data_IF_808976469493
#
_entry.id   IF_808976469493
#
_cell.length_a   1.000
_cell.length_b   1.000
_cell.length_c   1.000
_cell.angle_alpha   90.00
_cell.angle_beta   90.00
_cell.angle_gamma   90.00
#
_symmetry.space_group_name_H-M   'P 1'
#
loop_
_entity.id
_entity.type
_entity.pdbx_description
1 polymer ?
#
# COMPACT_ATOMS: atom_id res chain seq x y z
N UNK A 1 64.17 -26.55 29.03
CA UNK A 1 63.30 -26.45 27.87
C UNK A 1 62.54 -25.41 28.90
N UNK A 2 62.61 -24.07 27.78
CA UNK A 2 61.65 -22.94 28.11
C UNK A 2 60.61 -23.16 26.99
N UNK A 3 59.09 -23.43 27.88
CA UNK A 3 58.02 -23.33 26.64
C UNK A 3 57.34 -21.77 26.79
N UNK A 4 57.53 -21.19 25.45
CA UNK A 4 56.58 -20.06 25.31
C UNK A 4 54.98 -20.37 25.26
N UNK A 5 54.72 -19.51 25.87
CA UNK A 5 52.79 -19.59 25.82
C UNK A 5 52.55 -18.46 24.65
N UNK A 6 51.84 -18.98 23.58
CA UNK A 6 52.04 -17.76 22.66
C UNK A 6 50.19 -17.57 22.86
N UNK A 7 49.63 -16.70 23.88
CA UNK A 7 48.38 -16.39 23.80
C UNK A 7 48.10 -15.48 22.34
N UNK A 8 46.82 -15.75 21.50
CA UNK A 8 46.55 -15.44 20.86
C UNK A 8 45.34 -14.48 21.24
N UNK A 9 45.51 -13.54 20.44
CA UNK A 9 44.40 -12.10 21.17
C UNK A 9 43.36 -12.44 19.59
N UNK A 10 42.37 -13.04 19.92
CA UNK A 10 40.81 -12.97 19.13
C UNK A 10 40.51 -11.69 19.05
N UNK A 11 41.13 -11.03 18.28
CA UNK A 11 40.36 -8.91 17.92
C UNK A 11 38.66 -9.78 17.68
N UNK A 12 37.48 -9.76 18.43
CA UNK A 12 36.54 -9.56 17.68
C UNK A 12 36.36 -7.88 17.32
N UNK A 13 35.93 -8.00 16.22
CA UNK A 13 35.62 -6.77 15.49
C UNK A 13 33.92 -6.76 15.59
N UNK A 14 33.76 -5.83 16.06
CA UNK A 14 32.14 -5.69 16.85
C UNK A 14 31.75 -4.63 15.32
N UNK A 15 30.61 -5.20 13.89
CA UNK A 15 29.81 -4.69 13.14
C UNK A 15 29.31 -3.70 14.00
N UNK A 16 29.63 -2.67 14.01
CA UNK A 16 28.31 -1.64 14.28
C UNK A 16 27.14 -1.73 13.33
N UNK A 17 26.46 -2.49 13.56
CA UNK A 17 25.06 -1.71 12.53
C UNK A 17 24.88 -0.76 12.72
N UNK A 18 25.56 0.48 12.08
CA UNK A 18 24.67 1.61 12.02
C UNK A 18 23.10 1.71 11.28
N UNK A 19 22.06 2.07 12.07
CA UNK A 19 21.30 2.36 11.74
C UNK A 19 21.15 3.30 10.77
N UNK A 20 20.66 3.07 9.10
CA UNK A 20 20.36 4.00 8.59
C UNK A 20 19.40 5.16 8.31
N UNK A 21 20.17 6.46 8.60
CA UNK A 21 19.00 7.16 9.17
C UNK A 21 17.93 7.14 7.95
N UNK A 22 16.72 7.61 8.85
CA UNK A 22 15.35 7.29 7.51
C UNK A 22 15.47 8.81 6.77
N UNK A 23 15.64 8.43 5.82
CA UNK A 23 15.01 9.40 4.46
C UNK A 23 13.73 10.29 4.78
N UNK A 24 13.54 11.51 4.90
CA UNK A 24 12.29 12.48 5.39
C UNK A 24 12.17 12.86 3.44
N UNK A 25 10.89 13.21 3.04
CA UNK A 25 10.67 13.11 1.11
C UNK A 25 9.50 14.40 1.77
N UNK A 26 9.54 15.07 0.50
CA UNK A 26 8.21 16.41 0.51
C UNK A 26 7.99 16.07 -1.09
N UNK A 27 6.64 16.30 -1.51
CA UNK A 27 5.94 16.01 -2.71
C UNK A 27 6.20 17.12 -3.85
N UNK A 28 6.88 17.07 -4.74
CA UNK A 28 6.61 18.05 -5.97
C UNK A 28 5.22 17.44 -6.42
N UNK A 29 4.01 18.73 -6.97
CA UNK A 29 2.91 17.80 -7.83
C UNK A 29 3.24 18.29 -9.10
N UNK A 30 3.43 17.48 -9.76
CA UNK A 30 3.99 17.30 -11.58
C UNK A 30 2.55 17.30 -12.21
N UNK A 31 1.57 16.75 -11.97
CA UNK A 31 0.52 16.73 -12.53
C UNK A 31 -1.37 16.24 -11.51
N UNK A 32 -1.87 16.98 -12.13
CA UNK A 32 -3.61 16.48 -11.29
C UNK A 32 -4.20 16.05 -12.80
N UNK A 33 -5.07 15.01 -12.01
CA UNK A 33 -6.35 14.72 -12.72
C UNK A 33 -7.45 14.46 -11.89
N UNK A 34 -8.60 14.26 -12.84
CA UNK A 34 -10.25 14.00 -11.90
C UNK A 34 -9.77 12.82 -10.91
N UNK A 35 -10.70 12.81 -10.01
CA UNK A 35 -11.05 11.64 -9.05
C UNK A 35 -12.68 11.54 -8.90
N UNK A 36 -13.32 10.54 -8.86
CA UNK A 36 -14.43 10.34 -8.63
C UNK A 36 -14.86 10.89 -7.06
N UNK A 37 -15.58 11.81 -6.77
CA UNK A 37 -15.72 12.21 -5.12
C UNK A 37 -16.39 11.00 -4.38
N UNK A 38 -17.15 10.04 -5.26
CA UNK A 38 -18.22 9.50 -4.64
C UNK A 38 -16.82 7.77 -4.30
N UNK A 39 -15.30 8.00 -4.90
CA UNK A 39 -14.66 7.15 -4.87
C UNK A 39 -13.78 6.80 -2.76
N UNK A 40 -14.68 6.07 -2.23
CA UNK A 40 -14.35 6.03 -0.89
C UNK A 40 -12.77 4.87 -0.98
N UNK A 41 -11.68 5.85 -1.45
CA UNK A 41 -10.61 4.59 -1.86
C UNK A 41 -9.87 3.85 -1.04
N UNK A 42 -9.98 2.63 -1.20
CA UNK A 42 -9.22 1.25 -0.63
C UNK A 42 -7.99 1.23 -1.14
N UNK A 43 -7.96 0.76 -2.75
CA UNK A 43 -6.80 0.22 -2.92
C UNK A 43 -7.09 0.97 -4.11
N UNK A 44 -5.53 1.45 -5.00
CA UNK A 44 -5.14 1.99 -5.68
C UNK A 44 -4.03 1.25 -6.41
N UNK A 45 -4.00 1.21 -7.73
CA UNK A 45 -2.38 0.36 -8.67
C UNK A 45 -3.09 0.74 -9.87
N UNK A 46 -1.73 0.58 -10.45
CA UNK A 46 -1.26 -0.09 -12.36
C UNK A 46 -1.11 -1.30 -12.17
N UNK A 47 -2.19 -1.90 -13.17
CA UNK A 47 -1.86 -3.15 -13.79
C UNK A 47 -1.69 -2.86 -15.37
N UNK A 48 -0.43 -3.06 -15.75
CA UNK A 48 -0.15 -3.22 -17.45
C UNK A 48 -0.16 -1.36 -18.08
N UNK A 49 -0.16 -0.37 -17.07
CA UNK A 49 -0.45 0.79 -17.78
C UNK A 49 -1.77 1.30 -17.53
N UNK A 50 -2.99 0.45 -16.83
CA UNK A 50 -4.24 0.25 -16.30
C UNK A 50 -3.96 0.94 -15.41
N UNK A 51 -4.96 2.17 -14.82
CA UNK A 51 -5.59 2.23 -13.43
C UNK A 51 -6.59 1.32 -12.96
N UNK A 52 -6.63 0.93 -11.93
CA UNK A 52 -7.76 0.42 -11.07
C UNK A 52 -7.96 0.66 -10.11
N UNK A 53 -9.32 0.48 -9.50
CA UNK A 53 -9.82 1.05 -7.88
C UNK A 53 -10.12 0.38 -6.83
N UNK A 54 -10.31 0.30 -5.95
CA UNK A 54 -11.38 -0.76 -5.33
C UNK A 54 -11.49 0.51 -4.20
N UNK A 55 -13.24 0.61 -3.89
CA UNK A 55 -13.59 1.96 -3.07
C UNK A 55 -14.82 0.58 -1.99
N UNK A 56 -14.56 1.26 -0.77
CA UNK A 56 -15.58 0.67 0.43
C UNK A 56 -16.88 1.30 0.22
N UNK A 57 -17.41 1.06 1.52
CA UNK A 57 -18.59 1.51 2.11
C UNK A 57 -19.36 0.84 1.69
N UNK A 58 -20.65 -0.19 3.03
CA UNK A 58 -21.39 -0.78 2.68
C UNK A 58 -22.24 0.01 1.84
N UNK A 59 -23.08 -1.25 0.97
CA UNK A 59 -23.91 -0.42 0.00
C UNK A 59 -23.73 -0.11 -1.63
N UNK A 60 -22.11 0.29 -1.42
CA UNK A 60 -21.56 1.19 -2.39
C UNK A 60 -20.33 0.65 -2.90
N UNK A 61 -19.64 -0.51 -2.16
CA UNK A 61 -18.59 -0.85 -2.63
C UNK A 61 -18.15 -1.18 -4.13
N UNK A 62 -17.35 -1.01 -4.35
CA UNK A 62 -16.66 -1.40 -6.23
C UNK A 62 -15.22 -1.55 -6.56
N UNK A 63 -15.38 -2.70 -7.62
CA UNK A 63 -14.10 -2.37 -7.75
C UNK A 63 -14.18 -2.16 -9.48
N UNK A 64 -12.74 -0.82 -9.74
CA UNK A 64 -13.23 -0.52 -11.34
C UNK A 64 -12.14 -0.19 -11.85
N UNK A 65 -12.51 0.02 -12.67
CA UNK A 65 -11.10 0.37 -14.30
C UNK A 65 -11.13 1.43 -14.76
N UNK A 66 -10.19 2.78 -13.86
CA UNK A 66 -10.44 3.94 -14.18
C UNK A 66 -9.81 4.33 -15.59
N UNK A 67 -10.39 5.81 -15.90
CA UNK A 67 -9.98 6.41 -16.84
C UNK A 67 -9.04 7.09 -16.28
N UNK A 68 -7.64 7.38 -16.47
CA UNK A 68 -6.78 8.73 -15.78
C UNK A 68 -7.30 10.17 -16.21
N UNK A 69 -7.64 10.13 -17.37
CA UNK A 69 -7.96 11.24 -18.31
C UNK A 69 -9.03 12.37 -16.87
N UNK A 70 -10.10 11.72 -17.14
CA UNK A 70 -11.23 11.84 -16.86
C UNK A 70 -12.01 11.27 -15.24
N UNK A 71 -11.30 10.64 -15.00
CA UNK A 71 -11.24 9.88 -13.63
C UNK A 71 -12.84 8.91 -13.35
N UNK A 72 -13.36 8.76 -14.69
CA UNK A 72 -14.26 7.75 -14.74
C UNK A 72 -14.28 6.76 -15.11
N UNK A 73 -15.31 5.92 -14.33
CA UNK A 73 -14.71 4.43 -14.95
C UNK A 73 -15.12 3.84 -15.96
N UNK A 74 -14.36 3.12 -16.67
CA UNK A 74 -14.53 2.43 -17.61
C UNK A 74 -15.00 0.96 -17.77
N UNK A 75 -14.98 0.17 -16.96
CA UNK A 75 -15.27 -0.84 -16.57
C UNK A 75 -15.80 -0.87 -14.26
N UNK A 76 -16.73 -1.45 -14.38
CA UNK A 76 -17.21 -1.50 -13.05
C UNK A 76 -17.67 -2.78 -12.57
N UNK A 77 -17.43 -3.55 -11.31
CA UNK A 77 -17.87 -4.36 -10.57
C UNK A 77 -18.43 -3.66 -8.86
N UNK A 78 -20.09 -4.08 -8.94
CA UNK A 78 -20.30 -3.77 -7.65
C UNK A 78 -20.67 -5.01 -7.01
N UNK A 79 -19.78 -4.94 -5.20
CA UNK A 79 -20.19 -5.91 -4.11
C UNK A 79 -21.64 -5.29 -3.61
N UNK A 80 -21.97 -6.69 -3.60
CA UNK A 80 -23.07 -6.81 -2.52
C UNK A 80 -23.25 -5.68 -1.09
N UNK A 81 -24.19 -5.73 -0.99
CA UNK A 81 -24.44 -4.48 0.12
C UNK A 81 -23.74 -4.71 1.67
N UNK A 82 -23.55 -6.22 1.86
CA UNK A 82 -23.11 -6.53 3.35
C UNK A 82 -21.59 -6.62 3.35
N UNK A 83 -21.12 -5.99 2.21
CA UNK A 83 -18.87 -6.06 1.73
C UNK A 83 -19.18 -4.71 2.10
N UNK A 84 -18.13 -4.24 2.53
CA UNK A 84 -17.05 -3.22 2.91
C UNK A 84 -15.62 -3.34 2.21
N UNK A 85 -15.82 -3.07 0.60
CA UNK A 85 -14.82 -3.52 0.21
C UNK A 85 -13.43 -2.78 0.38
N UNK A 86 -11.84 -3.39 0.74
CA UNK A 86 -10.90 -2.83 0.95
C UNK A 86 -9.65 -3.11 -0.30
N UNK A 87 -8.79 -3.54 0.06
CA UNK A 87 -7.46 -3.43 -0.88
C UNK A 87 -7.82 -4.55 -1.56
N UNK A 88 -6.85 -3.90 -2.90
CA UNK A 88 -7.31 -5.31 -4.25
C UNK A 88 -5.71 -4.95 -4.84
N UNK A 89 -5.78 -6.10 -5.50
CA UNK A 89 -4.80 -6.21 -6.67
C UNK A 89 -4.49 -7.30 -7.56
N UNK A 90 -4.35 -6.71 -8.62
CA UNK A 90 -4.06 -7.80 -10.26
C UNK A 90 -2.68 -8.80 -9.51
N UNK A 91 -3.06 -10.00 -9.57
CA UNK A 91 -1.89 -10.80 -9.34
C UNK A 91 -2.00 -12.48 -10.05
N UNK A 92 -0.84 -13.11 -10.93
CA UNK A 92 -0.90 -13.87 -11.36
C UNK A 92 -1.94 -14.15 -12.14
N UNK A 93 -2.61 -13.44 -13.07
CA UNK A 93 -4.27 -13.70 -13.79
C UNK A 93 -5.11 -13.37 -12.94
N UNK A 94 -5.36 -12.84 -11.64
CA UNK A 94 -6.03 -13.10 -10.67
C UNK A 94 -6.44 -11.60 -9.97
N UNK A 95 -7.99 -11.03 -10.03
CA UNK A 95 -8.00 -9.97 -9.06
C UNK A 95 -8.35 -10.58 -7.93
N UNK A 96 -7.77 -9.96 -6.57
CA UNK A 96 -8.02 -10.21 -5.25
C UNK A 96 -8.36 -8.98 -4.69
N UNK A 97 -9.59 -9.24 -3.70
CA UNK A 97 -10.18 -7.93 -3.09
C UNK A 97 -10.71 -8.72 -1.81
N UNK A 98 -9.87 -7.97 -1.01
CA UNK A 98 -10.06 -8.10 0.82
C UNK A 98 -11.47 -7.14 1.00
N UNK A 99 -11.99 -7.58 2.04
CA UNK A 99 -13.44 -7.00 3.21
C UNK A 99 -12.89 -6.55 4.23
N UNK A 100 -13.39 -5.75 4.81
CA UNK A 100 -13.15 -5.13 6.18
C UNK A 100 -13.48 -6.35 7.03
N UNK A 101 -14.64 -5.85 7.84
CA UNK A 101 -15.16 -6.90 8.87
C UNK A 101 -15.44 -8.12 8.85
N UNK A 102 -16.36 -8.53 7.20
CA UNK A 102 -16.51 -9.60 6.91
C UNK A 102 -15.32 -10.69 6.96
N UNK A 103 -14.13 -9.80 6.87
CA UNK A 103 -13.31 -11.30 6.88
C UNK A 103 -13.04 -12.51 5.58
N UNK A 104 -13.56 -11.76 4.32
CA UNK A 104 -13.57 -12.83 3.22
C UNK A 104 -12.58 -11.79 1.98
N UNK A 105 -11.89 -13.01 1.49
CA UNK A 105 -11.72 -12.51 0.39
C UNK A 105 -11.90 -12.88 -0.81
N UNK A 106 -12.06 -11.96 -2.04
CA UNK A 106 -12.59 -12.67 -2.90
C UNK A 106 -11.68 -12.35 -4.13
N UNK A 107 -11.67 -13.60 -4.69
CA UNK A 107 -10.93 -13.82 -6.19
C UNK A 107 -11.68 -13.51 -7.47
N UNK A 108 -11.57 -13.39 -8.70
CA UNK A 108 -12.20 -12.86 -9.68
C UNK A 108 -10.91 -13.59 -10.98
N UNK A 109 -11.44 -13.63 -12.18
CA UNK A 109 -10.53 -13.26 -13.23
C UNK A 109 -10.08 -11.56 -13.79
N UNK A 110 -8.85 -11.80 -13.66
CA UNK A 110 -8.18 -10.42 -13.90
C UNK A 110 -8.87 -9.60 -15.35
N UNK A 111 -9.25 -10.58 -16.56
CA UNK A 111 -9.35 -10.09 -17.87
C UNK A 111 -10.89 -9.77 -17.70
N UNK A 112 -11.84 -11.07 -17.37
CA UNK A 112 -13.07 -10.92 -17.38
C UNK A 112 -13.76 -9.98 -16.18
N UNK A 113 -13.19 -10.01 -15.28
CA UNK A 113 -13.55 -10.38 -13.63
C UNK A 113 -14.54 -11.11 -13.88
N UNK A 114 -14.88 -12.12 -14.54
CA UNK A 114 -15.93 -13.20 -13.46
C UNK A 114 -15.16 -13.66 -12.43
N UNK A 115 -16.23 -13.64 -11.56
CA UNK A 115 -16.10 -14.50 -9.99
C UNK A 115 -15.67 -16.23 -10.24
N UNK A 116 -14.71 -16.45 -9.28
CA UNK A 116 -13.79 -17.58 -9.23
C UNK A 116 -14.00 -18.40 -7.88
N UNK A 117 -13.59 -17.38 -7.01
CA UNK A 117 -13.87 -17.82 -5.49
C UNK A 117 -13.82 -16.87 -4.19
N UNK A 118 -14.55 -17.29 -3.23
CA UNK A 118 -14.21 -16.94 -2.23
C UNK A 118 -13.52 -17.56 -0.96
N UNK A 119 -12.32 -16.93 -0.13
CA UNK A 119 -11.38 -17.46 0.93
C UNK A 119 -11.93 -16.60 2.31
N UNK A 120 -11.59 -17.31 2.91
CA UNK A 120 -11.84 -16.92 4.56
C UNK A 120 -10.60 -16.47 4.61
N UNK A 121 -10.58 -15.05 5.18
CA UNK A 121 -9.80 -13.83 5.23
C UNK A 121 -9.19 -13.99 6.96
N UNK A 122 -8.55 -14.51 7.99
CA UNK A 122 -8.21 -14.60 9.06
C UNK A 122 -8.17 -13.08 10.18
N UNK A 123 -8.19 -12.31 9.07
CA UNK A 123 -8.48 -10.46 9.60
C UNK A 123 -9.27 -9.95 9.14
N UNK A 124 -9.12 -8.44 9.36
CA UNK A 124 -9.04 -7.50 9.00
C UNK A 124 -8.76 -7.26 7.30
N UNK A 125 -9.28 -6.87 6.27
CA UNK A 125 -8.69 -6.65 5.05
C UNK A 125 -8.79 -4.74 5.15
N UNK A 126 -7.51 -4.62 4.98
CA UNK A 126 -7.22 -2.69 4.88
C UNK A 126 -6.67 -2.91 3.78
N UNK A 127 -4.63 -2.49 3.31
CA UNK A 127 -4.14 -2.30 1.62
C UNK A 127 -4.17 -3.83 1.64
N UNK A 128 -3.48 -3.89 0.24
CA UNK A 128 -3.00 -5.63 -0.80
C UNK A 128 -2.68 -4.93 -1.72
N UNK A 129 -1.03 -5.46 -2.01
CA UNK A 129 -0.32 -5.68 -3.06
C UNK A 129 0.19 -6.40 -3.16
N UNK A 130 1.41 -7.14 -3.99
CA UNK A 130 1.92 -7.53 -4.27
C UNK A 130 3.78 -7.49 -4.84
N UNK A 131 4.64 -8.24 -4.41
CA UNK A 131 6.19 -8.51 -4.58
C UNK A 131 6.52 -9.09 -5.68
N UNK A 132 5.49 -9.62 -6.53
CA UNK A 132 5.44 -10.30 -7.67
C UNK A 132 5.67 -11.96 -6.92
N UNK A 133 6.03 -12.44 -5.80
CA UNK A 133 5.75 -13.42 -5.28
C UNK A 133 4.86 -14.12 -4.60
N UNK A 134 4.37 -13.32 -3.31
CA UNK A 134 3.76 -12.88 -2.24
C UNK A 134 2.33 -12.16 -2.47
N UNK A 135 1.49 -12.31 -2.14
CA UNK A 135 0.35 -10.57 -1.58
C UNK A 135 1.05 -10.32 -0.21
N UNK A 136 0.54 -9.18 -0.50
CA UNK A 136 1.44 -8.24 0.84
C UNK A 136 -0.09 -7.92 0.95
N UNK A 137 -0.59 -7.78 2.66
CA UNK A 137 -1.63 -7.30 3.04
C UNK A 137 -1.22 -6.90 4.18
N UNK A 138 -2.13 -5.30 4.49
CA UNK A 138 -2.44 -4.46 6.15
C UNK A 138 -3.43 -4.86 6.79
N UNK A 139 -3.24 -4.69 7.94
CA UNK A 139 -5.15 -4.92 8.97
C UNK A 139 -5.39 -3.94 9.87
N UNK A 140 -4.07 -2.82 9.44
CA UNK A 140 -4.43 -1.48 10.52
C UNK A 140 -3.70 -1.96 11.93
N UNK A 141 -3.25 -2.94 11.82
CA UNK A 141 -1.73 -3.19 12.93
C UNK A 141 -0.53 -2.51 12.44
N UNK A 142 0.47 -2.79 13.28
CA UNK A 142 1.34 -2.33 12.72
C UNK A 142 2.68 -4.05 12.39
N UNK A 143 1.59 -4.49 11.54
CA UNK A 143 1.96 -6.30 10.71
C UNK A 143 1.68 -5.51 9.28
N UNK A 144 2.58 -6.35 8.61
CA UNK A 144 2.80 -6.53 7.26
C UNK A 144 2.49 -8.46 7.31
N UNK A 145 2.01 -8.39 6.44
CA UNK A 145 1.27 -10.06 5.99
C UNK A 145 1.66 -10.66 4.79
N UNK A 146 2.81 -11.70 5.04
CA UNK A 146 2.84 -11.84 2.78
C UNK A 146 2.25 -13.81 3.07
N UNK A 147 1.79 -13.59 1.95
CA UNK A 147 0.96 -14.83 1.76
C UNK A 147 1.10 -15.37 0.05
N UNK A 148 0.52 -16.46 -0.05
CA UNK A 148 0.38 -17.15 -1.78
C UNK A 148 -0.79 -16.68 -1.70
N UNK A 149 -1.46 -17.19 -2.93
CA UNK A 149 -2.42 -17.07 -3.62
C UNK A 149 -3.31 -17.61 -3.35
N UNK A 150 -3.09 -18.44 -2.38
CA UNK A 150 -4.61 -19.06 -1.45
C UNK A 150 -4.74 -18.27 -0.29
N UNK A 151 -4.29 -17.12 -0.38
CA UNK A 151 -3.97 -16.37 1.13
C UNK A 151 -3.44 -16.95 2.73
N UNK A 152 -2.42 -18.29 2.35
CA UNK A 152 -1.82 -18.68 3.35
C UNK A 152 -0.70 -18.13 3.67
N UNK A 153 -0.56 -17.65 5.04
CA UNK A 153 0.20 -16.61 5.46
C UNK A 153 1.76 -17.41 5.46
N UNK A 154 2.79 -17.25 4.76
CA UNK A 154 3.79 -17.53 4.55
C UNK A 154 5.01 -16.76 5.83
N UNK A 155 4.84 -15.55 6.05
CA UNK A 155 5.29 -14.66 6.59
C UNK A 155 4.83 -13.50 7.47
N UNK A 156 4.81 -12.77 8.51
CA UNK A 156 4.57 -12.08 9.47
C UNK A 156 5.33 -10.74 9.66
N UNK A 157 5.68 -9.72 9.50
CA UNK A 157 6.84 -8.71 9.95
C UNK A 157 6.21 -7.40 10.73
N UNK A 158 6.81 -7.26 11.52
CA UNK A 158 6.29 -5.96 12.55
C UNK A 158 6.70 -4.83 11.65
N UNK A 159 6.42 -3.69 11.26
CA UNK A 159 6.99 -2.48 10.55
C UNK A 159 7.34 -1.60 12.33
N UNK A 160 8.57 -1.05 12.20
CA UNK A 160 9.02 0.35 13.04
C UNK A 160 9.77 0.88 12.36
N UNK A 161 9.41 2.12 12.95
CA UNK A 161 10.49 3.12 12.93
C UNK A 161 11.39 3.98 14.16
N UNK A 162 12.46 3.42 13.64
CA UNK A 162 13.66 3.82 14.87
C UNK A 162 13.05 2.91 16.59
N UNK A 163 12.89 1.74 15.79
CA UNK A 163 12.52 0.69 16.53
C UNK A 163 11.10 0.83 17.55
N UNK A 164 10.07 1.79 17.71
CA UNK A 164 8.71 2.10 17.67
C UNK A 164 8.14 1.42 16.51
N UNK A 165 7.13 0.78 16.70
CA UNK A 165 5.77 -0.32 16.13
C UNK A 165 5.00 1.42 15.07
N UNK A 166 5.11 1.03 14.10
CA UNK A 166 4.10 2.21 12.65
C UNK A 166 2.79 1.43 12.81
N UNK A 167 2.01 2.16 13.90
CA UNK A 167 0.35 1.32 13.61
C UNK A 167 -0.27 2.12 12.31
N UNK A 168 -1.63 1.58 12.03
CA UNK A 168 -2.52 2.14 11.27
C UNK A 168 -1.93 2.15 9.72
N UNK A 169 -0.98 0.91 9.44
CA UNK A 169 -0.74 0.76 8.25
C UNK A 169 -2.22 0.27 7.44
N UNK A 170 -2.24 1.06 5.82
CA UNK A 170 -3.50 0.87 5.19
C UNK A 170 -3.10 0.45 4.07
N UNK A 171 -3.86 1.40 3.21
CA UNK A 171 -2.99 1.27 1.41
C UNK A 171 -1.80 0.87 1.66
N UNK A 172 -1.06 0.04 0.69
CA UNK A 172 -0.59 -0.84 0.30
C UNK A 172 0.50 -0.49 -1.18
N UNK A 173 1.25 0.03 -1.67
CA UNK A 173 1.68 -0.36 -3.04
C UNK A 173 3.68 -0.70 -3.08
N UNK A 174 3.56 -1.72 -3.74
CA UNK A 174 5.27 -2.21 -4.19
C UNK A 174 6.26 -1.52 -5.01
N UNK A 175 6.81 -0.57 -4.44
CA UNK A 175 7.80 0.37 -5.55
C UNK A 175 9.41 -0.07 -5.51
N UNK A 176 10.06 -0.62 -6.28
CA UNK A 176 11.52 -0.71 -6.60
C UNK A 176 12.04 -1.14 -4.76
N UNK A 177 11.32 -2.98 -5.06
CA UNK A 177 11.41 -3.63 -3.85
C UNK A 177 11.02 -2.92 -1.99
N UNK A 178 10.64 -1.66 -2.30
CA UNK A 178 10.13 -1.33 -1.00
C UNK A 178 8.28 -1.10 -1.06
N UNK A 179 8.07 -1.57 0.51
CA UNK A 179 6.33 -1.47 0.86
C UNK A 179 6.29 -0.12 0.93
N UNK A 180 4.94 0.78 0.28
CA UNK A 180 4.91 1.81 0.33
C UNK A 180 3.47 1.88 1.36
N UNK A 181 3.13 2.28 2.61
CA UNK A 181 2.27 2.31 3.30
C UNK A 181 1.32 3.93 3.71
N UNK A 182 0.12 3.94 3.36
CA UNK A 182 -0.54 5.09 4.15
C UNK A 182 -0.57 4.90 5.32
N UNK A 183 -0.20 5.53 6.37
CA UNK A 183 -0.64 5.42 7.60
C UNK A 183 -1.45 6.43 8.22
N UNK A 184 -2.85 5.30 8.28
CA UNK A 184 -4.41 6.19 8.41
C UNK A 184 -4.67 6.91 9.44
N UNK A 185 -5.26 8.07 9.15
CA UNK A 185 -6.04 9.28 9.55
C UNK A 185 -4.57 10.39 9.74
N UNK A 186 -3.40 10.10 9.19
CA UNK A 186 -2.33 10.82 8.94
C UNK A 186 -1.98 11.41 7.14
N UNK A 187 -1.43 12.37 7.25
CA UNK A 187 -0.86 12.66 5.39
C UNK A 187 0.48 12.68 5.24
N UNK A 188 0.37 11.03 6.17
CA UNK A 188 2.18 10.25 6.25
C UNK A 188 1.57 9.50 5.71
N UNK A 189 3.09 8.71 4.29
CA UNK A 189 3.34 7.72 4.24
C UNK A 189 4.59 6.84 4.27
N UNK A 190 4.76 5.53 4.37
CA UNK A 190 5.86 4.74 5.15
C UNK A 190 6.58 3.92 4.62
N UNK A 191 7.80 4.36 4.18
CA UNK A 191 8.83 3.16 2.96
C UNK A 191 8.96 2.64 4.00
N UNK A 192 9.20 0.79 3.43
CA UNK A 192 9.29 0.13 4.55
C UNK A 192 10.21 -1.20 3.94
N UNK A 193 11.11 -1.13 4.40
CA UNK A 193 12.10 -2.37 3.84
C UNK A 193 11.22 -3.88 4.13
N UNK A 194 10.62 -4.56 2.63
CA UNK A 194 10.08 -5.81 3.11
C UNK A 194 10.97 -6.92 4.26
N UNK A 195 11.98 -6.91 4.04
CA UNK A 195 13.42 -7.99 4.69
C UNK A 195 13.05 -8.36 5.79
N UNK A 196 12.87 -6.66 6.64
CA UNK A 196 13.22 -6.21 8.17
C UNK A 196 12.00 -5.58 9.08
N UNK A 197 11.25 -5.10 8.31
CA UNK A 197 10.09 -4.39 8.18
C UNK A 197 10.66 -2.55 8.92
N UNK A 198 11.24 -2.38 8.93
CA UNK A 198 12.14 -1.34 9.10
C UNK A 198 11.78 -0.15 8.13
N UNK A 199 11.06 0.99 8.80
CA UNK A 199 10.92 2.27 8.21
C UNK A 199 12.44 2.90 7.50
N UNK A 200 12.54 2.92 6.43
CA UNK A 200 13.66 3.58 5.55
C UNK A 200 13.32 5.15 4.78
N UNK A 201 12.23 5.78 4.78
CA UNK A 201 11.84 6.67 4.11
C UNK A 201 10.05 7.33 4.78
N UNK A 202 9.56 8.43 5.03
CA UNK A 202 8.73 8.88 5.57
C UNK A 202 8.29 9.86 4.48
N UNK A 203 7.01 10.21 3.81
CA UNK A 203 6.91 10.81 3.14
C UNK A 203 5.69 11.79 3.55
N UNK A 204 6.11 13.11 3.43
CA UNK A 204 4.56 14.52 4.15
C UNK A 204 4.04 14.56 2.85
N UNK A 205 3.00 14.37 3.33
CA UNK A 205 1.54 14.51 1.95
C UNK A 205 1.16 16.23 2.80
N UNK A 206 1.78 16.64 3.73
CA UNK A 206 0.59 17.50 4.80
C UNK A 206 0.11 18.57 3.68
N UNK A 207 -1.41 19.18 3.12
CA UNK A 207 -1.50 20.19 2.14
C UNK A 207 -1.60 19.42 0.22
N UNK A 208 -1.33 17.86 0.48
CA UNK A 208 -1.92 17.95 -0.99
C UNK A 208 -2.67 17.53 -1.32
N UNK A 209 -4.13 17.94 -0.90
CA UNK A 209 -5.13 18.58 -1.38
C UNK A 209 -5.40 19.49 -0.65
N UNK A 210 -5.67 20.89 -1.30
CA UNK A 210 -5.74 21.69 -0.97
C UNK A 210 -6.95 22.13 -0.09
N UNK A 211 -7.08 23.16 0.56
CA UNK A 211 -8.44 23.23 1.35
C UNK A 211 -9.87 24.02 0.72
N UNK A 212 -9.50 24.36 -0.13
CA UNK A 212 -10.52 24.92 -1.47
C UNK A 212 -11.35 23.86 -2.29
N UNK A 213 -10.56 22.62 -1.97
CA UNK A 213 -11.39 21.41 -2.36
C UNK A 213 -12.17 20.27 -1.33
N UNK A 214 -12.13 20.91 -0.48
CA UNK A 214 -12.92 20.29 0.55
C UNK A 214 -14.22 20.15 0.57
N UNK A 215 -14.87 19.48 0.36
CA UNK A 215 -16.40 18.65 0.27
C UNK A 215 -16.85 18.02 2.20
N UNK A 216 -17.90 18.47 2.41
CA UNK A 216 -18.11 17.60 3.58
C UNK A 216 -18.23 15.80 3.56
N UNK A 217 -18.03 15.19 2.52
CA UNK A 217 -17.60 14.13 1.81
C UNK A 217 -15.86 13.91 2.21
N UNK A 218 -15.42 14.74 2.09
CA UNK A 218 -13.61 14.34 1.70
C UNK A 218 -13.14 14.31 2.72
N UNK A 219 -12.55 12.41 2.85
CA UNK A 219 -11.90 12.13 3.82
C UNK A 219 -10.11 12.15 3.94
N UNK A 220 -9.55 10.82 4.79
CA UNK A 220 -8.10 10.61 4.42
C UNK A 220 -7.86 11.19 3.28
N UNK A 221 -6.13 10.90 3.22
CA UNK A 221 -4.89 10.49 2.39
C UNK A 221 -5.11 9.03 2.08
N UNK A 222 -5.68 8.22 1.07
CA UNK A 222 -5.57 7.07 1.09
C UNK A 222 -5.09 6.42 -0.56
N UNK A 223 -4.43 5.78 -1.03
CA UNK A 223 -4.33 5.09 -2.08
C UNK A 223 -2.78 5.78 -3.01
N UNK A 224 -1.95 4.69 -3.50
CA UNK A 224 -0.72 4.93 -3.53
C UNK A 224 -0.23 3.82 -5.27
N UNK A 225 -0.62 4.60 -6.42
CA UNK A 225 -0.30 3.89 -7.30
C UNK A 225 1.27 4.47 -8.08
N UNK A 226 1.60 2.62 -8.84
CA UNK A 226 2.84 3.06 -9.36
C UNK A 226 3.22 2.44 -10.22
N UNK A 227 2.74 3.27 -11.52
CA UNK A 227 2.93 3.32 -13.02
C UNK A 227 4.51 2.50 -13.38
N UNK A 228 4.30 1.10 -13.63
CA UNK A 228 5.98 0.24 -13.31
C UNK A 228 6.36 0.34 -15.13
N UNK A 229 5.38 0.98 -16.06
CA UNK A 229 6.24 1.49 -17.82
C UNK A 229 6.45 2.83 -17.16
N UNK A 230 6.13 3.70 -16.87
CA UNK A 230 6.27 5.42 -16.87
C UNK A 230 7.24 5.95 -15.70
N UNK A 231 7.36 4.83 -14.64
CA UNK A 231 8.10 5.21 -12.89
C UNK A 231 7.11 6.05 -12.20
N UNK A 232 6.14 6.68 -12.92
CA UNK A 232 5.24 7.73 -12.30
C UNK A 232 4.40 6.77 -11.30
N UNK A 233 4.59 7.92 -10.19
CA UNK A 233 3.78 7.57 -8.74
C UNK A 233 2.33 8.84 -8.40
N UNK A 234 1.19 8.22 -8.47
CA UNK A 234 -0.22 8.36 -8.17
C UNK A 234 -0.50 8.61 -6.67
N UNK A 235 -1.22 9.56 -5.67
CA UNK A 235 -1.70 9.54 -4.92
C UNK A 235 -3.16 10.30 -4.85
N UNK A 236 -3.75 9.85 -4.21
CA UNK A 236 -5.50 10.48 -3.81
C UNK A 236 -5.30 10.20 -2.20
N UNK A 237 -7.04 10.38 -2.46
CA UNK A 237 -7.70 10.40 -0.80
C UNK A 237 -9.25 9.91 -0.86
N UNK A 238 -9.51 9.48 0.43
CA UNK A 238 -11.07 9.56 0.27
C UNK A 238 -12.30 9.87 -0.07
N UNK A 239 -13.09 9.73 -1.06
CA UNK A 239 -13.77 11.15 -1.40
C UNK A 239 -13.01 12.10 -2.01
N UNK A 240 -11.52 12.44 -2.52
CA UNK A 240 -10.80 13.70 -2.84
C UNK A 240 -11.13 13.62 -4.52
N UNK A 241 -11.20 15.03 -4.96
CA UNK A 241 -12.19 15.42 -6.13
C UNK A 241 -10.54 15.28 -7.14
N UNK A 242 -9.10 14.69 -6.82
CA UNK A 242 -7.81 14.92 -7.26
C UNK A 242 -7.13 13.94 -6.96
N UNK A 243 -7.00 13.16 -8.18
CA UNK A 243 -5.66 12.24 -7.96
C UNK A 243 -4.28 13.11 -8.87
N UNK A 244 -3.34 12.96 -8.10
CA UNK A 244 -2.27 13.52 -7.86
C UNK A 244 -0.41 13.19 -8.32
N UNK A 245 -0.47 13.01 -9.67
CA UNK A 245 1.23 12.49 -10.03
C UNK A 245 1.92 13.51 -9.49
N UNK A 246 2.91 12.83 -9.14
CA UNK A 246 3.81 12.92 -7.79
C UNK A 246 5.18 12.68 -7.68
N UNK A 247 6.31 13.48 -7.58
CA UNK A 247 7.91 13.37 -7.45
C UNK A 247 8.41 13.82 -5.68
N UNK A 248 9.10 12.65 -5.23
CA UNK A 248 9.49 12.67 -4.06
C UNK A 248 10.98 13.48 -4.41
N UNK A 249 11.17 14.43 -3.19
CA UNK A 249 12.35 15.26 -3.22
C UNK A 249 12.64 15.34 -1.67
N UNK A 250 13.55 14.52 -1.29
CA UNK A 250 14.35 14.59 -0.12
C UNK A 250 14.75 15.81 0.51
N UNK A 251 14.39 15.65 1.83
CA UNK A 251 14.86 16.58 2.90
C UNK A 251 16.22 17.32 3.26
N UNK A 252 16.68 17.87 2.99
CA UNK A 252 18.28 17.96 3.22
C UNK A 252 18.34 18.29 4.45
#
# INVERSE_FOLDING_TARGET
MKHFFAIFFMAVTILSCGNAKVKEYKLEVVAEYPHDTDSYTQGLFFDEGQMYESTGQYGLSTFRKVDLQTGKALQRLDFNDDYFVEGSVMFKGNLYVLTWTSRKAFVYDAQTLEYKSTWKYPREGWGLTHDGTHLIASDGSANIYFMDENFAQKRKQLVTLEGRPVRFLNELEYIDGKIWANVYTTDSIVIINPKDGKVTGLIDCTGLLPKSFYEPSTDVLNGIAYDKKTGKIYLTGKNWPRLYEVRLIEKK
#
